data_IF_147053841179
#
_entry.id   IF_147053841179
#
_cell.length_a   1.000
_cell.length_b   1.000
_cell.length_c   1.000
_cell.angle_alpha   90.00
_cell.angle_beta   90.00
_cell.angle_gamma   90.00
#
_symmetry.space_group_name_H-M   'P 1'
#
loop_
_entity.id
_entity.type
_entity.pdbx_description
1 polymer ?
#
# COMPACT_ATOMS: atom_id res chain seq x y z
N UNK A 1 -14.91 22.27 11.06
CA UNK A 1 -14.25 20.81 11.66
C UNK A 1 -12.68 20.58 10.39
N UNK A 2 -12.02 19.95 10.95
CA UNK A 2 -11.17 19.87 9.87
C UNK A 2 -10.92 17.90 10.55
N UNK A 3 -11.27 17.33 8.96
CA UNK A 3 -11.06 16.10 8.61
C UNK A 3 -9.66 15.12 8.99
N UNK A 4 -8.77 15.78 8.83
CA UNK A 4 -7.52 15.50 8.72
C UNK A 4 -6.49 15.38 9.81
N UNK A 5 -7.51 16.60 10.96
CA UNK A 5 -7.07 16.37 12.60
C UNK A 5 -6.90 14.98 13.23
N UNK A 6 -7.63 14.17 12.98
CA UNK A 6 -7.88 12.74 13.69
C UNK A 6 -7.66 11.95 12.69
N UNK A 7 -6.73 11.29 12.60
CA UNK A 7 -6.68 9.79 12.09
C UNK A 7 -6.41 8.88 12.96
N UNK A 8 -6.78 7.89 12.52
CA UNK A 8 -7.00 6.52 13.49
C UNK A 8 -5.29 6.14 13.68
N UNK A 9 -4.77 5.56 14.44
CA UNK A 9 -3.91 4.31 14.55
C UNK A 9 -3.77 3.43 13.77
N UNK A 10 -2.71 3.30 13.08
CA UNK A 10 -2.47 2.02 12.18
C UNK A 10 -1.53 0.84 12.87
N UNK A 11 -2.02 -0.28 12.75
CA UNK A 11 -1.19 -1.37 13.15
C UNK A 11 -0.82 -2.42 12.41
N UNK A 12 0.02 -2.44 11.51
CA UNK A 12 0.77 -3.55 10.99
C UNK A 12 0.87 -4.39 11.27
N UNK A 13 -0.18 -5.58 10.83
CA UNK A 13 -0.56 -7.73 10.97
C UNK A 13 0.82 -8.04 10.44
N UNK A 14 1.06 -7.88 9.23
CA UNK A 14 1.90 -8.60 8.81
C UNK A 14 2.16 -7.92 6.77
N UNK A 15 3.53 -8.27 6.82
CA UNK A 15 4.07 -7.81 5.35
C UNK A 15 5.02 -8.87 5.21
N UNK A 16 4.68 -9.62 3.72
CA UNK A 16 5.46 -10.68 3.51
C UNK A 16 5.51 -10.30 2.22
N UNK A 17 6.69 -10.05 1.99
CA UNK A 17 7.53 -9.75 0.35
C UNK A 17 7.44 -11.28 -0.14
N UNK A 18 7.03 -10.56 -1.45
CA UNK A 18 6.48 -11.77 -2.58
C UNK A 18 7.83 -11.48 -4.00
N UNK A 19 8.39 -12.71 -4.17
CA UNK A 19 9.17 -12.95 -5.53
C UNK A 19 8.68 -11.74 -6.26
N UNK A 20 8.92 -11.14 -6.84
CA UNK A 20 7.97 -10.51 -8.37
C UNK A 20 8.47 -11.31 -9.58
N UNK A 21 7.45 -10.94 -10.47
CA UNK A 21 7.16 -11.48 -11.37
C UNK A 21 7.27 -10.64 -12.41
N UNK A 22 7.82 -10.30 -13.51
CA UNK A 22 7.72 -9.56 -14.56
C UNK A 22 7.14 -9.60 -15.77
N UNK A 23 5.64 -9.53 -15.92
CA UNK A 23 5.31 -9.53 -16.93
C UNK A 23 5.52 -8.88 -18.12
N UNK A 24 5.77 -9.21 -19.48
CA UNK A 24 5.82 -8.33 -20.52
C UNK A 24 5.19 -6.89 -20.33
N UNK A 25 5.99 -5.87 -20.58
CA UNK A 25 5.26 -4.55 -20.46
C UNK A 25 4.26 -4.30 -19.48
N UNK A 26 4.83 -5.00 -18.15
CA UNK A 26 3.60 -4.14 -17.32
C UNK A 26 4.27 -3.35 -16.84
N UNK A 27 3.54 -2.17 -16.46
CA UNK A 27 4.59 -1.04 -15.81
C UNK A 27 4.72 -1.20 -14.25
N UNK A 28 4.04 -1.77 -13.66
CA UNK A 28 4.02 -2.11 -12.33
C UNK A 28 3.89 -3.70 -12.20
N UNK A 29 4.85 -4.26 -10.81
CA UNK A 29 4.49 -5.40 -10.31
C UNK A 29 4.47 -5.64 -8.70
N UNK A 30 3.72 -6.57 -8.50
CA UNK A 30 3.57 -6.82 -6.95
C UNK A 30 5.00 -7.70 -6.45
N UNK A 31 5.40 -6.94 -5.32
CA UNK A 31 6.45 -7.72 -4.44
C UNK A 31 6.22 -7.65 -3.07
N UNK A 32 4.52 -7.04 -2.83
CA UNK A 32 4.69 -8.01 -1.19
C UNK A 32 3.27 -7.66 -0.84
N UNK A 33 2.77 -8.44 -0.12
CA UNK A 33 1.33 -8.02 0.50
C UNK A 33 1.36 -8.15 1.81
N UNK A 34 0.14 -6.96 2.41
CA UNK A 34 0.27 -6.82 3.81
C UNK A 34 -1.31 -6.61 4.37
N UNK A 35 -1.25 -6.76 5.65
CA UNK A 35 -2.32 -6.59 6.42
C UNK A 35 -2.38 -5.81 7.70
N UNK A 36 -3.27 -4.42 8.11
CA UNK A 36 -3.08 -3.92 8.96
C UNK A 36 -4.69 -3.96 9.55
N UNK A 37 -4.62 -3.20 10.63
CA UNK A 37 -5.71 -3.39 11.89
C UNK A 37 -5.76 -1.92 11.75
N UNK A 38 -7.52 -1.49 11.97
CA UNK A 38 -7.68 0.00 12.05
C UNK A 38 -8.87 -0.12 12.72
N UNK A 39 -9.20 0.85 13.46
CA UNK A 39 -10.50 1.11 14.28
C UNK A 39 -11.38 -0.16 14.82
N UNK A 40 -10.39 -1.06 15.17
CA UNK A 40 -10.89 -2.45 15.33
C UNK A 40 -11.21 -3.41 14.08
N UNK A 41 -10.85 -2.76 13.18
CA UNK A 41 -11.26 -3.81 11.97
C UNK A 41 -9.90 -4.53 10.78
N UNK A 42 -9.95 -5.37 10.18
CA UNK A 42 -8.27 -6.19 9.96
C UNK A 42 -8.90 -5.87 8.32
N UNK A 43 -7.98 -5.34 8.02
CA UNK A 43 -7.70 -5.09 6.26
C UNK A 43 -7.28 -5.87 5.57
N UNK A 44 -7.01 -7.12 5.03
CA UNK A 44 -6.32 -8.14 4.48
C UNK A 44 -6.29 -7.92 3.10
N UNK A 45 -4.98 -8.22 2.66
CA UNK A 45 -4.49 -7.70 0.58
C UNK A 45 -4.08 -6.54 0.44
N UNK A 46 -3.70 -5.94 1.09
CA UNK A 46 -3.19 -4.55 0.93
C UNK A 46 -1.70 -5.07 0.33
N UNK A 47 -1.97 -4.76 -1.66
CA UNK A 47 -0.58 -5.14 -2.23
C UNK A 47 0.30 -4.04 -2.08
N UNK A 48 1.58 -4.20 -1.92
CA UNK A 48 2.65 -3.45 -2.65
C UNK A 48 3.39 -4.01 -4.13
N UNK A 49 3.68 -2.78 -4.70
CA UNK A 49 3.85 -2.34 -6.07
C UNK A 49 5.13 -1.87 -6.13
N UNK A 50 5.71 -2.09 -6.83
CA UNK A 50 7.03 -1.43 -7.64
C UNK A 50 6.64 -0.75 -9.21
N UNK A 51 6.66 0.54 -9.85
CA UNK A 51 6.19 1.33 -10.84
C UNK A 51 7.36 1.71 -10.82
N UNK A 52 7.47 2.39 -12.27
CA UNK A 52 8.52 3.15 -12.53
C UNK A 52 9.25 4.32 -11.48
N UNK A 53 8.10 4.84 -10.66
CA UNK A 53 8.27 6.18 -10.10
C UNK A 53 8.44 5.57 -8.18
N UNK A 54 8.54 4.09 -8.57
CA UNK A 54 8.88 3.53 -6.37
C UNK A 54 7.75 2.96 -6.43
N UNK A 55 7.59 2.40 -5.22
CA UNK A 55 6.78 1.77 -4.29
C UNK A 55 5.64 2.58 -4.23
N UNK A 56 4.34 2.06 -4.17
CA UNK A 56 2.97 2.37 -3.71
C UNK A 56 2.31 0.91 -3.48
N UNK A 57 1.09 1.19 -2.78
CA UNK A 57 0.29 0.18 -2.69
C UNK A 57 -1.10 0.11 -3.26
N UNK A 58 -1.92 -1.07 -3.33
CA UNK A 58 -3.05 -0.94 -3.13
C UNK A 58 -3.66 -1.53 -2.40
N UNK A 59 -5.10 -0.77 -2.45
CA UNK A 59 -5.96 -1.18 -1.27
C UNK A 59 -6.76 -3.04 -2.14
N UNK A 60 -7.23 -3.81 -0.83
CA UNK A 60 -7.59 -5.21 -1.97
C UNK A 60 -8.66 -4.88 -2.71
N UNK A 61 -8.83 -5.68 -4.11
CA UNK A 61 -9.40 -5.50 -4.80
C UNK A 61 -10.36 -6.57 -5.11
N UNK A 62 -11.33 -6.43 -6.16
CA UNK A 62 -12.01 -7.71 -6.93
C UNK A 62 -11.99 -7.19 -7.86
N UNK A 63 -12.76 -8.08 -9.12
CA UNK A 63 -12.14 -8.16 -10.16
C UNK A 63 -14.10 -8.02 -10.93
N UNK A 64 -15.01 -7.54 -11.46
CA UNK A 64 -15.88 -7.54 -12.07
C UNK A 64 -15.91 -7.43 -13.52
N UNK A 65 -16.85 -7.60 -14.61
CA UNK A 65 -16.80 -7.79 -15.78
C UNK A 65 -16.64 -5.90 -16.06
N UNK A 66 -16.50 -4.79 -15.35
CA UNK A 66 -16.07 -3.62 -15.89
C UNK A 66 -14.48 -3.18 -15.53
N UNK A 67 -14.04 -4.00 -14.93
CA UNK A 67 -12.70 -4.40 -14.31
C UNK A 67 -12.68 -4.40 -12.79
N UNK A 68 -11.23 -4.17 -12.66
CA UNK A 68 -10.92 -4.06 -11.01
C UNK A 68 -11.58 -2.80 -9.88
N UNK A 69 -12.19 -3.08 -8.83
CA UNK A 69 -12.59 -2.33 -7.83
C UNK A 69 -12.16 -2.44 -6.56
N UNK A 70 -12.04 -1.30 -5.95
CA UNK A 70 -11.77 -1.22 -4.20
C UNK A 70 -12.06 -1.81 -3.62
N UNK A 71 -12.31 -3.33 -3.22
CA UNK A 71 -13.02 -3.61 -1.90
C UNK A 71 -13.22 -2.55 -0.48
N UNK A 72 -12.42 -1.51 -0.46
CA UNK A 72 -12.58 -0.78 0.72
C UNK A 72 -11.29 -0.02 0.56
N UNK A 73 -11.75 1.16 0.54
CA UNK A 73 -10.78 2.54 0.04
C UNK A 73 -10.88 3.38 1.29
N UNK A 74 -9.86 4.10 1.06
CA UNK A 74 -9.52 5.51 2.11
C UNK A 74 -10.34 6.70 1.62
N UNK A 75 -10.73 7.51 2.78
CA UNK A 75 -11.33 8.81 2.22
C UNK A 75 -10.77 9.91 2.66
N UNK A 76 -10.45 10.52 1.51
CA UNK A 76 -9.20 11.63 2.12
C UNK A 76 -7.87 11.28 1.46
N UNK A 77 -6.88 12.71 1.40
CA UNK A 77 -6.14 11.59 0.89
C UNK A 77 -4.94 11.85 2.25
N UNK A 78 -5.67 12.03 2.87
CA UNK A 78 -4.35 12.24 4.54
C UNK A 78 -4.62 11.24 4.51
N UNK A 79 -5.82 10.26 4.91
CA UNK A 79 -5.86 8.79 5.67
C UNK A 79 -4.83 7.56 4.48
N UNK A 80 -5.15 8.51 3.25
CA UNK A 80 -4.68 7.33 2.03
C UNK A 80 -3.43 7.70 2.35
N UNK A 81 -2.48 8.66 2.61
CA UNK A 81 -0.88 8.83 3.22
C UNK A 81 -0.61 8.22 4.05
N UNK A 82 -1.44 7.49 5.12
CA UNK A 82 -0.94 7.50 6.50
C UNK A 82 -1.20 6.16 6.25
N UNK A 83 -1.80 5.48 5.46
CA UNK A 83 -1.53 3.75 5.23
C UNK A 83 -0.41 3.49 4.54
N UNK A 84 -0.33 4.22 3.00
CA UNK A 84 0.64 4.33 2.57
C UNK A 84 2.26 3.77 3.01
N UNK A 85 2.17 4.92 3.92
CA UNK A 85 3.43 5.17 4.44
C UNK A 85 3.97 4.27 5.37
N UNK A 86 2.59 3.91 6.22
CA UNK A 86 2.80 2.77 7.37
C UNK A 86 3.21 1.82 6.58
N UNK A 87 2.38 0.96 5.43
CA UNK A 87 3.15 -0.10 5.02
C UNK A 87 3.98 0.03 3.97
N UNK A 88 4.51 0.93 4.01
CA UNK A 88 6.00 1.05 3.20
C UNK A 88 7.23 1.00 4.01
N UNK A 89 6.34 2.09 4.69
CA UNK A 89 7.66 2.15 5.84
C UNK A 89 8.02 0.49 5.93
N UNK A 90 7.56 -0.10 6.99
CA UNK A 90 7.52 -1.62 7.24
C UNK A 90 7.93 -2.70 6.40
N UNK A 91 7.73 -2.21 5.04
CA UNK A 91 7.67 -2.99 3.99
C UNK A 91 9.51 -2.99 3.72
N UNK A 92 10.32 -1.02 4.01
CA UNK A 92 11.15 -1.12 3.67
C UNK A 92 12.49 -1.63 4.76
N UNK A 93 11.76 -1.99 5.87
CA UNK A 93 12.16 -2.03 6.85
C UNK A 93 12.92 -3.73 6.72
N UNK A 94 11.70 -4.46 6.46
CA UNK A 94 11.87 -5.93 5.87
C UNK A 94 12.51 -6.01 4.92
N UNK A 95 12.77 -5.72 3.91
CA UNK A 95 14.01 -5.61 2.43
C UNK A 95 14.65 -5.06 2.89
N UNK A 96 15.11 -4.20 4.21
CA UNK A 96 16.79 -3.84 4.02
C UNK A 96 17.01 -2.76 2.74
N UNK A 97 16.00 -2.26 2.50
CA UNK A 97 16.54 -1.53 0.95
C UNK A 97 16.69 0.26 1.61
N UNK A 98 18.15 0.26 1.29
CA UNK A 98 17.74 2.13 1.27
C UNK A 98 17.65 2.71 0.17
N UNK A 99 17.55 4.34 0.15
CA UNK A 99 16.73 5.33 -0.24
C UNK A 99 15.91 4.65 -1.46
N UNK A 100 14.70 4.24 -0.65
CA UNK A 100 13.35 3.70 -1.01
C UNK A 100 12.59 4.41 -1.27
N UNK A 101 12.11 4.67 -2.36
CA UNK A 101 11.67 5.92 -3.40
C UNK A 101 9.82 5.51 -3.31
N UNK A 102 8.95 6.28 -3.06
CA UNK A 102 7.61 5.75 -2.98
C UNK A 102 6.99 6.65 -4.32
N UNK A 103 6.18 6.13 -5.00
CA UNK A 103 5.19 7.24 -5.88
C UNK A 103 4.17 7.82 -5.28
N UNK A 104 4.42 9.60 -5.62
CA UNK A 104 3.48 10.58 -5.29
C UNK A 104 3.55 10.78 -4.00
N UNK A 105 4.96 10.25 -3.24
CA UNK A 105 5.04 10.89 -1.90
C UNK A 105 6.76 11.21 -2.10
N UNK A 106 7.00 10.32 -1.20
CA UNK A 106 8.81 10.80 -0.16
C UNK A 106 9.44 10.14 -2.01
N UNK A 107 10.16 11.59 -1.85
CA UNK A 107 11.36 10.80 -2.84
C UNK A 107 12.98 11.29 -1.72
N UNK A 108 13.81 10.83 -2.74
CA UNK A 108 14.94 11.21 -2.01
C UNK A 108 15.55 12.25 -2.48
#
# INVERSE_FOLDING_TARGET
MRKDLYLPEIEILSISPIVPRYPPNAKAYICGVGSVQLLGLTINGITIKKGQRGYFINMPQYKSSNGYHDVIYAIGKAMQKKISECVLQEYQKIMDVPNFGTEGGLTK
#
